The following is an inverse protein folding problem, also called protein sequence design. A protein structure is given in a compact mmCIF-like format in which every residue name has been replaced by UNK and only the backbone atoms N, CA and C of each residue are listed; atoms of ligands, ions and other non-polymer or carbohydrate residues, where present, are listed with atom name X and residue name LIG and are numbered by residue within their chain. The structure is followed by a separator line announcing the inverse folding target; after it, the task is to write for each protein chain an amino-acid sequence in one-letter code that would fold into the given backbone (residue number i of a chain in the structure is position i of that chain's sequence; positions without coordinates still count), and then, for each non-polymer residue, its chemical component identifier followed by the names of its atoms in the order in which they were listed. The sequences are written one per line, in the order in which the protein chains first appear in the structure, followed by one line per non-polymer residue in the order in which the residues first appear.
data_IF_750394461889
#
_entry.id   IF_750394461889
#
_cell.length_a   1.000
_cell.length_b   1.000
_cell.length_c   1.000
_cell.angle_alpha   90.00
_cell.angle_beta   90.00
_cell.angle_gamma   90.00
#
_symmetry.space_group_name_H-M   'P 1'
#
loop_
_entity.id
_entity.type
_entity.pdbx_description
1 polymer ?
#
# COMPACT_ATOMS: atom_id res chain seq x y z
N UNK A 1 43.66 21.85 -14.55
CA UNK A 1 43.59 20.73 -13.53
C UNK A 1 42.84 21.38 -12.67
N UNK A 2 42.78 22.16 -11.71
CA UNK A 2 41.77 22.60 -11.04
C UNK A 2 40.39 22.80 -11.19
N UNK A 3 40.17 23.63 -12.56
CA UNK A 3 38.81 23.16 -13.04
C UNK A 3 37.70 22.43 -13.44
N UNK A 4 38.82 20.98 -13.92
CA UNK A 4 38.39 19.71 -14.17
C UNK A 4 37.61 18.88 -12.92
N UNK A 5 38.72 18.97 -11.67
CA UNK A 5 38.40 18.47 -10.44
C UNK A 5 36.89 19.04 -9.71
N UNK A 6 36.76 20.49 -9.96
CA UNK A 6 35.70 21.39 -9.31
C UNK A 6 34.07 20.89 -9.95
N UNK A 7 33.94 20.75 -11.05
CA UNK A 7 32.96 20.25 -11.89
C UNK A 7 33.04 18.86 -11.87
N UNK A 8 33.76 17.76 -11.65
CA UNK A 8 33.68 16.93 -11.45
C UNK A 8 32.57 16.42 -10.15
N UNK A 9 33.09 17.36 -8.96
CA UNK A 9 32.78 17.67 -7.94
C UNK A 9 31.16 18.66 -7.51
N UNK A 10 30.74 18.90 -8.55
CA UNK A 10 29.66 19.78 -8.38
C UNK A 10 28.60 18.52 -9.41
N UNK A 11 28.61 18.16 -10.18
CA UNK A 11 28.35 17.34 -10.80
C UNK A 11 27.82 16.02 -9.74
N UNK A 12 28.79 15.23 -8.78
CA UNK A 12 28.66 14.41 -8.28
C UNK A 12 27.53 15.01 -7.15
N UNK A 13 27.53 16.10 -6.69
CA UNK A 13 27.15 16.20 -5.75
C UNK A 13 25.19 17.00 -5.77
N UNK A 14 25.61 17.34 -7.16
CA UNK A 14 24.17 17.95 -8.09
C UNK A 14 23.09 16.22 -7.98
N UNK A 15 24.20 15.49 -8.57
CA UNK A 15 23.70 14.33 -8.62
C UNK A 15 22.79 13.21 -7.27
N UNK A 16 23.42 13.42 -6.79
CA UNK A 16 23.42 12.79 -5.09
C UNK A 16 21.84 13.79 -4.03
N UNK A 17 22.01 15.06 -4.86
CA UNK A 17 20.93 15.65 -4.10
C UNK A 17 19.54 15.25 -4.80
N UNK A 18 19.39 15.13 -6.12
CA UNK A 18 18.59 14.82 -7.24
C UNK A 18 17.95 13.26 -6.07
N UNK A 19 18.21 12.50 -6.55
CA UNK A 19 18.06 10.73 -6.26
C UNK A 19 17.11 11.12 -4.93
N UNK A 20 17.71 11.53 -4.02
CA UNK A 20 17.44 11.64 -2.37
C UNK A 20 15.69 12.63 -2.80
N UNK A 21 16.01 13.49 -3.37
CA UNK A 21 14.45 13.84 -3.92
C UNK A 21 13.65 13.23 -4.16
N UNK A 22 13.90 12.47 -5.38
CA UNK A 22 13.17 11.37 -6.08
C UNK A 22 12.48 10.56 -5.30
N UNK A 23 13.18 9.41 -4.38
CA UNK A 23 13.26 8.65 -3.36
C UNK A 23 12.20 9.05 -2.66
N UNK A 24 12.28 10.62 -1.99
CA UNK A 24 11.35 11.04 -1.26
C UNK A 24 10.02 11.03 -1.82
N UNK A 25 10.02 11.79 -2.83
CA UNK A 25 8.82 11.82 -3.97
C UNK A 25 8.00 10.50 -3.83
N UNK A 26 8.69 9.09 -4.38
CA UNK A 26 8.81 8.20 -4.45
C UNK A 26 7.70 8.01 -3.05
N UNK A 27 8.59 7.72 -1.83
CA UNK A 27 8.08 7.33 -0.43
C UNK A 27 6.61 8.18 -0.11
N UNK A 28 6.71 9.57 -0.82
CA UNK A 28 5.55 10.44 -0.37
C UNK A 28 4.09 10.17 -1.16
N UNK A 29 4.61 9.48 -2.45
CA UNK A 29 3.33 8.86 -2.99
C UNK A 29 2.58 7.76 -2.73
N UNK A 30 3.82 6.54 -2.22
CA UNK A 30 2.87 5.30 -1.75
C UNK A 30 2.47 5.62 -0.05
N UNK A 31 3.04 6.74 0.72
CA UNK A 31 2.58 6.96 1.82
C UNK A 31 1.20 7.57 1.53
N UNK A 32 0.76 8.53 0.76
CA UNK A 32 -0.35 9.04 0.40
C UNK A 32 -1.32 8.34 -0.62
N UNK A 33 -1.46 7.73 -0.90
CA UNK A 33 -1.90 6.16 -1.18
C UNK A 33 -2.30 5.19 -0.34
N UNK A 34 -1.65 5.12 0.57
CA UNK A 34 -1.99 4.34 1.96
C UNK A 34 -3.20 4.63 2.86
N UNK A 35 -2.85 6.38 2.58
CA UNK A 35 -4.07 6.90 3.20
C UNK A 35 -5.40 6.74 2.43
N UNK A 36 -5.38 7.00 1.48
CA UNK A 36 -6.72 7.62 0.66
C UNK A 36 -6.62 5.77 0.55
N UNK A 37 -6.41 5.13 0.53
CA UNK A 37 -7.09 3.29 0.68
C UNK A 37 -7.34 3.15 1.87
N UNK A 38 -6.55 3.67 3.30
CA UNK A 38 -7.36 4.01 4.51
C UNK A 38 -8.92 4.55 4.57
N UNK A 39 -8.94 5.23 4.22
CA UNK A 39 -9.86 6.89 3.79
C UNK A 39 -11.18 6.20 3.03
N UNK A 40 -10.82 5.72 1.71
CA UNK A 40 -11.86 4.53 1.30
C UNK A 40 -12.38 3.32 1.84
N UNK A 41 -11.99 2.68 2.62
CA UNK A 41 -11.91 1.45 3.24
C UNK A 41 -13.03 2.07 4.34
N UNK A 42 -12.76 3.39 5.20
CA UNK A 42 -13.28 3.54 6.42
C UNK A 42 -14.76 4.34 6.06
N UNK A 43 -14.59 5.20 4.52
CA UNK A 43 -16.50 5.55 4.04
C UNK A 43 -16.68 4.56 3.81
N UNK A 44 -16.43 3.35 3.06
CA UNK A 44 -17.02 1.79 2.40
C UNK A 44 -17.86 1.33 4.07
N UNK A 45 -16.94 1.40 5.26
CA UNK A 45 -17.79 0.68 6.16
C UNK A 45 -18.79 1.08 7.00
N UNK A 46 -18.23 2.95 6.66
CA UNK A 46 -19.45 4.11 7.45
C UNK A 46 -20.62 4.06 6.37
N UNK A 47 -20.66 3.56 5.26
CA UNK A 47 -21.95 3.69 4.55
C UNK A 47 -22.62 2.68 4.21
N UNK A 48 -21.96 1.12 4.31
CA UNK A 48 -22.27 -0.27 4.22
C UNK A 48 -22.73 -0.82 5.59
N UNK A 49 -21.91 -0.09 6.41
CA UNK A 49 -22.48 -0.48 8.16
C UNK A 49 -21.81 -2.21 8.27
N UNK A 50 -21.01 -2.41 7.32
CA UNK A 50 -20.50 -4.12 7.80
C UNK A 50 -19.14 -4.15 8.67
N UNK A 51 -18.59 -5.36 8.71
CA UNK A 51 -17.00 -5.33 8.74
C UNK A 51 -16.43 -5.27 7.80
N UNK A 52 -14.79 -4.87 7.82
CA UNK A 52 -14.48 -5.04 6.16
C UNK A 52 -14.08 -6.81 6.04
N UNK A 53 -14.62 -6.68 4.84
CA UNK A 53 -14.39 -7.88 3.75
C UNK A 53 -13.59 -8.77 4.20
N UNK A 54 -13.52 -10.24 3.94
CA UNK A 54 -12.28 -10.90 4.24
C UNK A 54 -11.93 -11.32 3.22
N UNK A 55 -10.44 -11.51 2.88
CA UNK A 55 -9.81 -11.78 1.91
C UNK A 55 -10.03 -12.75 0.76
N UNK A 56 -10.95 -13.88 1.45
CA UNK A 56 -11.34 -15.01 0.74
C UNK A 56 -12.89 -14.88 -0.07
N UNK A 57 -13.17 -13.95 0.87
CA UNK A 57 -14.33 -13.57 -0.83
C UNK A 57 -14.14 -12.74 -2.01
N UNK A 58 -12.94 -12.28 -2.09
CA UNK A 58 -12.49 -11.80 -3.42
C UNK A 58 -11.57 -12.79 -3.88
N UNK A 59 -11.87 -12.95 -5.43
CA UNK A 59 -11.61 -13.68 -6.79
C UNK A 59 -9.65 -13.64 -6.23
N UNK A 60 -8.88 -14.76 -5.80
CA UNK A 60 -7.38 -14.54 -5.91
C UNK A 60 -6.96 -14.08 -7.14
N UNK A 61 -5.72 -13.68 -6.91
CA UNK A 61 -4.84 -12.90 -7.96
C UNK A 61 -4.68 -14.19 -9.01
N UNK A 62 -4.08 -13.37 -10.35
CA UNK A 62 -3.56 -14.40 -11.40
C UNK A 62 -2.41 -14.97 -10.99
N UNK A 63 -1.97 -15.77 -11.67
CA UNK A 63 -0.42 -16.99 -11.55
C UNK A 63 0.45 -15.07 -11.95
N UNK A 64 1.16 -15.31 -10.93
CA UNK A 64 2.75 -14.51 -11.08
C UNK A 64 2.87 -13.38 -10.24
N UNK A 65 1.58 -13.08 -9.00
CA UNK A 65 1.87 -12.47 -7.85
C UNK A 65 2.74 -13.43 -7.18
N UNK A 66 3.15 -12.50 -6.29
CA UNK A 66 4.21 -12.82 -4.89
C UNK A 66 3.39 -13.58 -3.76
N UNK A 67 2.26 -13.46 -3.66
CA UNK A 67 1.40 -13.36 -2.97
C UNK A 67 0.10 -13.84 -2.97
N UNK A 68 -0.97 -14.46 -2.27
CA UNK A 68 -2.20 -14.72 -2.51
C UNK A 68 -3.48 -13.77 -2.27
N UNK A 69 -2.90 -12.62 -1.54
CA UNK A 69 -3.60 -11.32 -1.36
C UNK A 69 -4.24 -11.03 -2.26
N UNK A 70 -5.60 -10.63 -2.31
CA UNK A 70 -6.56 -10.33 -3.58
C UNK A 70 -5.83 -8.55 -4.05
N UNK A 71 -6.08 -8.05 -5.13
CA UNK A 71 -5.80 -7.07 -5.55
C UNK A 71 -6.52 -6.12 -5.46
N UNK A 72 -6.21 -4.71 -5.01
CA UNK A 72 -6.92 -3.88 -4.59
C UNK A 72 -8.18 -3.67 -5.90
N UNK A 73 -8.13 -3.98 -6.78
CA UNK A 73 -8.83 -3.62 -7.64
C UNK A 73 -10.40 -4.30 -7.97
N UNK A 74 -10.14 -5.46 -7.26
CA UNK A 74 -11.15 -6.65 -7.08
C UNK A 74 -11.89 -6.61 -6.01
N UNK A 75 -11.81 -5.77 -4.79
CA UNK A 75 -12.22 -5.32 -3.43
C UNK A 75 -13.38 -4.44 -3.98
N UNK A 76 -14.33 -4.23 -3.11
CA UNK A 76 -15.61 -3.48 -2.79
C UNK A 76 -15.02 -2.33 -2.58
N UNK A 77 -14.08 -1.32 -2.65
CA UNK A 77 -13.81 0.00 -3.17
C UNK A 77 -14.33 0.31 -4.86
N UNK A 78 -14.05 -0.41 -5.49
CA UNK A 78 -14.40 -0.36 -6.80
C UNK A 78 -15.67 -1.55 -7.24
N UNK A 79 -15.79 -2.20 -6.69
CA UNK A 79 -17.27 -2.58 -7.36
C UNK A 79 -17.75 -3.39 -6.06
N UNK A 80 -19.18 -2.74 -5.98
CA UNK A 80 -20.05 -3.50 -5.17
C UNK A 80 -20.00 -5.25 -5.10
N UNK A 81 -19.25 -6.13 -4.90
CA UNK A 81 -19.10 -7.02 -4.26
C UNK A 81 -20.10 -7.61 -3.34
N UNK A 82 -20.32 -8.88 -3.59
CA UNK A 82 -20.75 -9.31 -2.34
C UNK A 82 -20.20 -9.50 -1.06
N UNK A 83 -20.53 -9.14 0.58
CA UNK A 83 -20.27 -9.05 1.31
C UNK A 83 -20.60 -10.48 2.32
N UNK A 84 -21.90 -11.68 1.93
CA UNK A 84 -22.40 -12.50 2.25
C UNK A 84 -23.31 -13.18 1.08
N UNK A 85 -23.08 -14.63 1.56
CA UNK A 85 -23.90 -15.72 0.83
C UNK A 85 -25.16 -15.34 0.06
N UNK A 86 -26.11 -14.06 -0.24
CA UNK A 86 -27.31 -14.15 -1.11
C UNK A 86 -26.75 -13.03 -2.08
N UNK A 87 -26.89 -13.26 -3.07
CA UNK A 87 -26.94 -12.66 -4.53
C UNK A 87 -27.60 -11.12 -4.76
N UNK A 88 -27.50 -10.83 -3.98
CA UNK A 88 -27.31 -8.83 -4.37
C UNK A 88 -26.76 -8.31 -3.52
N UNK A 89 -26.42 -7.36 -4.69
CA UNK A 89 -25.36 -6.59 -4.24
C UNK A 89 -25.74 -5.25 -2.83
N UNK A 90 -24.74 -5.07 -2.12
CA UNK A 90 -24.87 -4.31 -1.12
C UNK A 90 -25.78 -3.31 -1.38
N UNK A 91 -27.31 -2.70 -0.73
CA UNK A 91 -28.25 -1.48 -1.72
C UNK A 91 -27.36 -0.09 -1.11
N UNK A 92 -26.58 -0.72 0.52
CA UNK A 92 -26.39 0.72 0.80
C UNK A 92 -25.04 1.45 0.01
N UNK A 93 -24.50 0.59 -1.01
CA UNK A 93 -23.17 0.70 -1.66
C UNK A 93 -23.13 1.97 -2.29
N UNK A 94 -22.39 3.17 -1.70
CA UNK A 94 -22.50 4.27 -2.63
C UNK A 94 -21.00 4.99 -3.45
N UNK A 95 -20.42 3.56 -3.79
CA UNK A 95 -18.97 3.83 -4.38
C UNK A 95 -19.21 4.04 -5.93
N UNK A 96 -17.74 3.66 -6.55
CA UNK A 96 -16.38 3.77 -6.09
C UNK A 96 -16.05 4.41 -5.18
N UNK A 97 -15.14 4.21 -3.94
CA UNK A 97 -14.87 5.08 -3.05
C UNK A 97 -13.20 5.37 -2.91
N UNK A 98 -12.77 5.48 -4.09
CA UNK A 98 -11.38 5.35 -4.91
C UNK A 98 -11.80 5.43 -6.48
N UNK A 99 -11.48 6.76 -7.07
CA UNK A 99 -11.98 6.94 -8.63
C UNK A 99 -11.01 5.88 -9.11
N UNK A 100 -9.50 5.73 -8.77
CA UNK A 100 -9.03 5.16 -9.87
C UNK A 100 -7.87 4.37 -8.80
N UNK A 101 -7.05 3.00 -9.46
CA UNK A 101 -6.56 1.97 -8.95
C UNK A 101 -5.74 2.73 -8.66
N UNK A 102 -4.77 2.87 -7.20
CA UNK A 102 -3.96 3.37 -7.24
C UNK A 102 -2.76 2.43 -7.65
N UNK A 103 -1.44 2.91 -7.71
CA UNK A 103 -0.24 1.84 -8.54
C UNK A 103 0.88 3.05 -8.14
N UNK A 104 1.85 1.71 -7.49
CA UNK A 104 2.97 2.64 -6.78
C UNK A 104 4.06 3.38 -8.16
N UNK A 105 4.85 4.21 -7.49
CA UNK A 105 5.96 4.87 -8.53
C UNK A 105 6.39 3.63 -9.44
N UNK A 106 6.17 2.52 -9.59
CA UNK A 106 6.80 1.39 -11.00
C UNK A 106 5.88 0.68 -11.16
N UNK A 107 4.28 1.03 -10.63
CA UNK A 107 3.23 0.60 -11.75
C UNK A 107 2.52 -0.95 -11.18
N UNK A 108 2.91 -0.89 -9.67
CA UNK A 108 2.71 -2.10 -9.18
C UNK A 108 1.27 -1.96 -8.22
N UNK A 109 0.38 -2.72 -8.11
CA UNK A 109 -0.52 -2.79 -7.39
C UNK A 109 -0.71 -2.89 -5.86
N UNK A 110 -1.50 -2.54 -5.19
CA UNK A 110 -1.46 -2.78 -4.09
C UNK A 110 -2.25 -3.92 -3.88
N UNK A 111 -2.21 -5.05 -2.94
CA UNK A 111 -2.96 -5.93 -1.84
C UNK A 111 -3.42 -6.05 -1.05
N UNK A 112 -4.52 -6.62 -0.40
CA UNK A 112 -5.83 -6.21 0.61
C UNK A 112 -5.85 -7.25 1.24
N UNK A 113 -5.57 -7.76 2.19
CA UNK A 113 -5.44 -8.57 3.77
C UNK A 113 -6.41 -8.17 4.58
N UNK A 114 -6.92 -9.47 5.08
CA UNK A 114 -8.07 -9.50 6.17
C UNK A 114 -8.00 -10.87 6.43
N UNK A 115 -7.36 -11.61 7.16
CA UNK A 115 -7.43 -12.87 7.48
C UNK A 115 -8.13 -13.58 8.57
N UNK A 116 -8.80 -12.69 9.03
CA UNK A 116 -9.40 -12.61 10.57
C UNK A 116 -8.29 -12.85 11.86
N UNK A 117 -7.44 -12.44 11.40
CA UNK A 117 -6.55 -12.73 12.66
C UNK A 117 -6.83 -11.35 13.37
N UNK A 118 -6.01 -11.50 14.85
CA UNK A 118 -6.01 -10.16 15.67
C UNK A 118 -5.56 -9.07 15.18
N UNK A 119 -4.84 -8.97 14.21
CA UNK A 119 -3.83 -7.99 13.63
C UNK A 119 -4.36 -7.12 12.94
N UNK A 120 -5.65 -7.53 12.20
CA UNK A 120 -6.47 -6.39 11.65
C UNK A 120 -6.76 -6.66 10.10
N UNK A 121 -6.51 -5.24 9.35
CA UNK A 121 -6.70 -5.15 8.04
C UNK A 121 -5.50 -4.17 7.63
N UNK A 122 -4.73 -5.15 6.34
CA UNK A 122 -3.87 -4.78 5.69
C UNK A 122 -3.37 -4.31 4.16
N UNK A 123 -2.86 -3.85 3.78
CA UNK A 123 -2.68 -3.06 2.74
C UNK A 123 -1.07 -3.51 2.28
N UNK A 124 -1.15 -4.47 1.19
CA UNK A 124 0.28 -4.49 0.94
C UNK A 124 0.61 -4.40 -0.03
N UNK A 125 1.87 -3.60 -0.07
CA UNK A 125 2.88 -3.59 -1.59
C UNK A 125 3.74 -4.59 -1.94
N UNK A 126 3.65 -5.57 -2.60
CA UNK A 126 4.66 -6.81 -2.81
C UNK A 126 5.52 -6.64 -3.35
N UNK A 127 6.83 -7.03 -3.73
CA UNK A 127 7.71 -6.91 -5.26
C UNK A 127 8.62 -8.28 -4.84
N UNK A 128 9.29 -8.34 -5.98
CA UNK A 128 10.11 -9.59 -6.38
C UNK A 128 11.97 -9.29 -6.01
N UNK A 129 12.39 -10.27 -5.32
CA UNK A 129 13.83 -10.18 -4.84
C UNK A 129 14.83 -9.31 -5.89
N UNK A 130 14.88 -9.43 -7.16
CA UNK A 130 14.89 -8.42 -8.32
C UNK A 130 15.06 -6.68 -8.07
N UNK A 131 13.87 -6.65 -7.34
CA UNK A 131 13.27 -5.32 -6.95
C UNK A 131 13.55 -4.90 -5.67
N UNK A 132 13.68 -5.74 -4.70
CA UNK A 132 14.04 -5.70 -3.12
C UNK A 132 15.50 -3.99 -2.83
N UNK A 133 15.90 -4.13 -3.46
CA UNK A 133 17.54 -2.77 -3.55
C UNK A 133 16.52 -1.11 -3.89
N UNK A 134 15.54 -0.95 -4.15
CA UNK A 134 14.92 0.12 -4.52
C UNK A 134 13.51 0.09 -3.73
N UNK A 135 13.21 -1.02 -3.10
CA UNK A 135 11.77 -0.41 -1.60
C UNK A 135 12.51 -0.60 -0.58
N UNK A 136 14.21 -1.01 -0.61
CA UNK A 136 14.84 -1.23 0.87
C UNK A 136 15.31 0.35 0.92
N UNK A 137 15.47 0.83 -0.31
CA UNK A 137 15.92 2.92 -0.02
C UNK A 137 14.74 3.61 0.58
N UNK A 138 13.35 2.79 0.26
CA UNK A 138 11.93 3.92 1.03
C UNK A 138 11.94 3.77 2.25
N UNK A 139 12.01 2.18 2.82
CA UNK A 139 11.59 1.89 3.99
C UNK A 139 11.94 3.16 5.05
N UNK A 140 13.08 3.41 5.28
CA UNK A 140 13.01 4.36 6.21
C UNK A 140 12.50 5.60 5.85
N UNK A 141 12.27 6.50 4.89
CA UNK A 141 11.76 7.49 4.16
C UNK A 141 9.82 7.24 4.87
N UNK A 142 9.39 6.18 4.22
CA UNK A 142 8.30 5.65 4.53
C UNK A 142 7.77 5.37 6.48
N UNK A 143 8.89 4.63 7.19
CA UNK A 143 8.66 4.74 8.84
C UNK A 143 8.27 6.22 9.14
N UNK A 144 9.91 7.12 8.40
CA UNK A 144 9.66 8.78 9.17
C UNK A 144 8.03 9.59 8.75
N UNK A 145 7.51 8.83 7.38
CA UNK A 145 6.45 9.45 6.92
C UNK A 145 4.94 8.77 7.53
N UNK A 146 4.61 7.90 7.73
CA UNK A 146 3.68 6.88 8.15
C UNK A 146 3.11 7.14 9.65
N UNK A 147 4.23 6.48 10.36
CA UNK A 147 4.61 6.62 11.50
C UNK A 147 5.82 7.07 12.75
N UNK A 148 6.31 8.02 12.71
CA UNK A 148 7.67 8.43 12.81
C UNK A 148 8.79 7.81 13.16
N UNK A 149 9.24 6.98 12.36
CA UNK A 149 10.51 5.76 12.41
C UNK A 149 10.07 4.78 13.43
N UNK A 150 9.07 4.37 13.75
CA UNK A 150 9.00 3.58 15.11
C UNK A 150 9.51 1.95 14.82
N UNK A 151 9.83 2.19 13.56
CA UNK A 151 9.97 0.67 12.81
C UNK A 151 9.22 -0.20 12.58
N UNK A 152 8.80 -1.83 12.74
CA UNK A 152 7.81 -2.50 12.59
C UNK A 152 6.86 -2.51 13.79
N UNK A 153 6.70 -1.86 14.68
CA UNK A 153 5.63 -1.74 16.28
C UNK A 153 4.26 -1.11 15.51
N UNK A 154 4.67 -0.05 14.53
CA UNK A 154 2.95 0.41 14.45
C UNK A 154 2.25 0.34 13.45
N UNK A 155 1.97 1.33 12.52
CA UNK A 155 1.05 1.04 11.61
C UNK A 155 2.02 0.61 10.41
N UNK A 156 3.53 1.23 10.09
CA UNK A 156 3.97 0.90 8.91
C UNK A 156 4.76 -0.86 9.45
N UNK A 157 4.93 -1.59 8.40
CA UNK A 157 5.86 -2.53 8.49
C UNK A 157 6.64 -2.94 7.41
N UNK A 158 7.53 -4.02 7.25
CA UNK A 158 7.95 -4.49 5.93
C UNK A 158 8.62 -6.01 6.22
N UNK A 159 8.86 -6.68 5.14
CA UNK A 159 9.60 -8.10 5.13
C UNK A 159 9.94 -8.29 4.72
N UNK A 160 11.28 -9.49 4.01
CA UNK A 160 11.66 -9.99 3.15
C UNK A 160 12.01 -11.05 3.41
N UNK A 161 11.51 -11.77 2.24
CA UNK A 161 11.86 -13.73 1.97
C UNK A 161 12.45 -14.22 0.98
N UNK A 162 13.12 -15.06 0.95
CA UNK A 162 13.33 -16.17 0.21
C UNK A 162 13.06 -15.39 -1.35
N UNK A 163 11.41 -15.41 -1.42
CA UNK A 163 10.67 -15.29 -2.51
C UNK A 163 9.99 -14.60 -3.05
N UNK A 164 10.01 -13.18 -1.82
CA UNK A 164 8.85 -12.35 -1.79
C UNK A 164 9.17 -11.48 -0.59
N UNK A 165 9.48 -9.78 -1.11
CA UNK A 165 9.30 -8.74 -0.07
C UNK A 165 8.24 -8.03 -0.57
N UNK A 166 7.67 -7.00 0.66
CA UNK A 166 6.75 -6.88 0.96
C UNK A 166 6.97 -5.05 1.88
N UNK A 167 6.18 -4.09 1.59
CA UNK A 167 5.48 -3.14 2.69
C UNK A 167 4.36 -3.53 3.19
N UNK A 168 4.15 -2.59 4.30
CA UNK A 168 2.60 -3.58 5.08
C UNK A 168 2.35 -2.26 5.55
N UNK A 169 1.19 -1.88 5.41
CA UNK A 169 0.18 -0.60 5.57
C UNK A 169 -1.14 -1.23 6.54
N UNK A 170 -0.92 -0.99 8.20
CA UNK A 170 -1.84 -1.18 8.45
C UNK A 170 -2.98 0.00 8.94
N UNK A 171 -4.32 -0.57 8.46
CA UNK A 171 -5.82 0.14 8.53
C UNK A 171 -5.79 0.11 10.38
N UNK A 172 -6.02 0.68 11.15
CA UNK A 172 -6.43 1.13 12.53
C UNK A 172 -7.92 1.19 12.46
N UNK A 173 -8.65 0.03 12.53
CA UNK A 173 -10.24 0.74 12.49
C UNK A 173 -10.66 1.42 13.92
N UNK A 174 -11.12 2.87 13.32
CA UNK A 174 -11.97 3.78 14.79
C UNK A 174 -13.07 3.07 15.25
N UNK A 175 -13.37 3.27 15.97
CA UNK A 175 -14.67 2.83 16.86
C UNK A 175 -15.93 2.79 16.00
N UNK A 176 -16.28 1.31 15.56
CA UNK A 176 -17.75 1.99 15.13
C UNK A 176 -18.49 2.50 15.32
N UNK A 177 -18.67 3.62 15.35
CA UNK A 177 -19.44 4.96 15.57
C UNK A 177 -21.21 4.50 14.78
N UNK A 178 -21.86 3.44 15.39
CA UNK A 178 -23.14 3.03 14.95
C UNK A 178 -24.68 3.84 15.38
#
# INVERSE_FOLDING_TARGET
MVVVSIIAILVAATTIGGLNVLRRAQATRIASDFRQIETAWVTWRADTHHQYPKENEYPPNPPGYCDDEPLMQNTNLFNNHELDDETAPNPRWNGPYLEDIPLDPWRRQYTYDNDEDASGVYIFLTYLPADAGRYNQLIPILDELIDNSDGTGGRFGWYSSAACGGIVYRIIPGPATY
#
